data_IF_385485378449
#
_entry.id   IF_385485378449
#
_cell.length_a   1.000
_cell.length_b   1.000
_cell.length_c   1.000
_cell.angle_alpha   90.00
_cell.angle_beta   90.00
_cell.angle_gamma   90.00
#
_symmetry.space_group_name_H-M   'P 1'
#
loop_
_entity.id
_entity.type
_entity.pdbx_description
1 polymer ?
#
# COMPACT_ATOMS: atom_id res chain seq x y z
N UNK A 1 11.54 52.64 -36.17
CA UNK A 1 12.36 52.11 -35.94
C UNK A 1 11.70 50.55 -35.03
N UNK A 2 11.92 49.28 -36.21
CA UNK A 2 11.59 48.08 -35.36
C UNK A 2 12.57 47.69 -34.84
N UNK A 3 12.86 47.72 -33.37
CA UNK A 3 13.30 46.82 -32.17
C UNK A 3 13.12 45.55 -32.62
N UNK A 4 13.76 44.66 -33.09
CA UNK A 4 13.51 43.12 -33.47
C UNK A 4 14.07 43.02 -31.95
N UNK A 5 12.99 42.15 -30.82
CA UNK A 5 13.88 41.40 -29.55
C UNK A 5 13.96 39.87 -29.72
N UNK A 6 15.41 40.01 -29.50
CA UNK A 6 15.96 39.05 -29.09
C UNK A 6 15.71 37.75 -29.97
N UNK A 7 16.52 37.35 -30.99
CA UNK A 7 16.99 35.44 -31.20
C UNK A 7 17.20 34.79 -30.25
N UNK A 8 16.10 34.23 -29.83
CA UNK A 8 16.02 33.00 -28.67
C UNK A 8 16.91 31.83 -29.72
N UNK A 9 17.74 31.50 -28.64
CA UNK A 9 18.92 30.80 -28.52
C UNK A 9 18.29 29.23 -29.27
N UNK A 10 18.63 29.30 -30.77
CA UNK A 10 17.91 27.87 -30.57
C UNK A 10 18.74 26.59 -29.93
N UNK A 11 17.95 26.04 -29.56
CA UNK A 11 18.48 24.51 -28.80
C UNK A 11 18.89 23.58 -29.54
N UNK A 12 20.43 23.37 -30.63
CA UNK A 12 20.46 22.61 -31.06
C UNK A 12 20.66 21.20 -30.83
N UNK A 13 19.90 19.97 -30.53
CA UNK A 13 19.77 18.63 -30.17
C UNK A 13 20.44 17.66 -31.57
N UNK A 14 21.51 17.63 -31.04
CA UNK A 14 22.29 16.23 -32.09
C UNK A 14 21.85 15.03 -31.30
N UNK A 15 21.35 13.77 -31.86
CA UNK A 15 21.62 12.17 -31.59
C UNK A 15 22.07 11.61 -31.64
N UNK A 16 23.63 11.92 -32.33
CA UNK A 16 24.85 11.26 -32.66
C UNK A 16 25.76 10.50 -31.39
N UNK A 17 24.84 10.99 -30.22
CA UNK A 17 25.79 10.62 -28.41
C UNK A 17 25.10 8.88 -28.07
N UNK A 18 26.16 8.43 -27.85
CA UNK A 18 25.89 7.06 -27.35
C UNK A 18 24.31 6.56 -27.02
N UNK A 19 24.54 5.06 -28.11
CA UNK A 19 23.46 4.79 -27.80
C UNK A 19 22.63 3.93 -25.93
N UNK A 20 21.84 4.50 -25.48
CA UNK A 20 21.63 4.15 -24.62
C UNK A 20 20.82 2.53 -24.82
N UNK A 21 21.20 1.89 -23.92
CA UNK A 21 21.07 0.08 -24.77
C UNK A 21 19.36 -0.03 -23.65
N UNK A 22 19.47 0.39 -22.74
CA UNK A 22 17.78 0.21 -22.06
C UNK A 22 17.51 1.42 -21.31
N UNK A 23 16.37 1.72 -21.72
CA UNK A 23 15.51 3.04 -21.01
C UNK A 23 14.36 2.05 -20.77
N UNK A 24 14.44 2.13 -18.74
CA UNK A 24 13.84 1.53 -18.09
C UNK A 24 12.74 2.36 -17.67
N UNK A 25 11.24 1.07 -17.76
CA UNK A 25 9.95 2.24 -17.97
C UNK A 25 9.72 2.56 -16.50
N UNK A 26 10.27 2.98 -15.42
CA UNK A 26 9.54 3.45 -13.72
C UNK A 26 8.29 4.22 -13.92
N UNK A 27 8.02 4.93 -14.39
CA UNK A 27 6.74 5.73 -14.59
C UNK A 27 6.05 4.99 -14.92
N UNK A 28 5.46 3.88 -15.25
CA UNK A 28 4.72 2.85 -16.11
C UNK A 28 5.17 1.05 -14.81
N UNK A 29 5.28 1.37 -13.47
CA UNK A 29 5.71 0.43 -12.73
C UNK A 29 4.23 0.26 -11.79
N UNK A 30 3.79 1.10 -11.69
CA UNK A 30 3.10 0.97 -10.65
C UNK A 30 1.93 2.30 -10.70
N UNK A 31 0.43 2.29 -10.57
CA UNK A 31 -0.40 3.31 -10.53
C UNK A 31 -1.08 3.46 -8.70
N UNK A 32 -1.46 4.43 -8.65
CA UNK A 32 -2.38 4.27 -7.45
C UNK A 32 -3.86 4.15 -7.92
N UNK A 33 -4.50 3.46 -6.89
CA UNK A 33 -6.01 4.16 -6.95
C UNK A 33 -6.73 4.18 -5.50
N UNK A 34 -8.11 4.04 -5.32
CA UNK A 34 -8.50 4.95 -4.06
C UNK A 34 -8.66 3.70 -2.89
N UNK A 35 -9.68 2.95 -2.43
CA UNK A 35 -9.58 2.07 -1.33
C UNK A 35 -10.15 0.44 -2.06
N UNK A 36 -9.63 -0.75 -1.53
CA UNK A 36 -9.61 -2.16 -2.23
C UNK A 36 -11.45 -1.91 -2.24
N UNK A 37 -12.33 -1.72 -1.44
CA UNK A 37 -13.85 -2.05 -2.14
C UNK A 37 -14.06 -1.16 -2.88
N UNK A 38 -13.72 -0.21 -3.58
CA UNK A 38 -14.42 1.13 -5.33
C UNK A 38 -13.88 -0.78 -6.26
N UNK A 39 -12.74 -1.29 -6.07
CA UNK A 39 -12.46 -2.35 -6.53
C UNK A 39 -13.03 -3.12 -7.40
N UNK A 40 -14.58 -3.50 -6.52
CA UNK A 40 -14.99 -4.79 -6.84
C UNK A 40 -16.55 -4.23 -7.89
N UNK A 41 -15.92 -2.68 -8.05
CA UNK A 41 -16.97 -2.10 -8.91
C UNK A 41 -16.59 -1.84 -10.79
N UNK A 42 -17.35 -2.45 -11.32
CA UNK A 42 -17.16 -2.47 -12.36
C UNK A 42 -16.68 -2.01 -13.39
N UNK A 43 -16.87 -0.25 -13.22
CA UNK A 43 -16.32 0.82 -14.03
C UNK A 43 -14.89 1.25 -13.39
N UNK A 44 -14.72 0.83 -12.28
CA UNK A 44 -13.18 0.74 -11.67
C UNK A 44 -12.13 -0.53 -12.57
N UNK A 45 -13.07 -1.32 -12.68
CA UNK A 45 -12.22 -2.42 -13.29
C UNK A 45 -11.72 -2.31 -14.29
N UNK A 46 -13.02 -1.57 -15.45
CA UNK A 46 -12.63 -1.15 -16.36
C UNK A 46 -11.51 -0.15 -16.51
N UNK A 47 -11.48 0.74 -16.22
CA UNK A 47 -10.36 1.78 -15.77
C UNK A 47 -8.95 0.87 -15.50
N UNK A 48 -9.21 0.52 -14.76
CA UNK A 48 -7.68 -0.68 -14.52
C UNK A 48 -6.99 -1.32 -15.85
N UNK A 49 -8.08 -2.16 -16.08
CA UNK A 49 -7.75 -2.59 -17.82
C UNK A 49 -7.45 -1.45 -18.75
N UNK A 50 -8.02 -0.47 -18.41
CA UNK A 50 -7.40 0.56 -19.63
C UNK A 50 -6.06 0.32 -19.65
N UNK A 51 -5.74 1.34 -18.20
CA UNK A 51 -4.51 1.63 -17.79
C UNK A 51 -3.91 0.72 -17.88
N UNK A 52 -4.29 -0.47 -18.04
CA UNK A 52 -3.00 -1.30 -17.96
C UNK A 52 -2.54 -1.68 -19.16
N UNK A 53 -3.64 -1.56 -19.87
CA UNK A 53 -3.39 -1.88 -21.84
C UNK A 53 -2.78 -0.51 -22.24
N UNK A 54 -3.00 0.30 -22.02
CA UNK A 54 -2.47 1.35 -22.66
C UNK A 54 -1.29 2.23 -21.88
N UNK A 55 -1.36 1.97 -20.82
CA UNK A 55 0.14 2.80 -20.03
C UNK A 55 0.77 1.76 -19.77
N UNK A 56 0.50 0.39 -19.93
CA UNK A 56 1.65 -0.69 -19.17
C UNK A 56 1.74 -0.88 -17.93
N UNK A 57 1.15 -0.78 -16.89
CA UNK A 57 1.00 -0.39 -15.77
C UNK A 57 1.09 -1.96 -14.99
N UNK A 58 1.64 -2.59 -14.43
CA UNK A 58 2.15 -3.66 -13.68
C UNK A 58 1.57 -4.36 -12.32
N UNK A 59 1.12 -3.02 -11.68
CA UNK A 59 0.87 -3.03 -10.53
C UNK A 59 0.10 -1.93 -10.29
N UNK A 60 -1.50 -2.32 -8.91
CA UNK A 60 -1.99 -1.33 -8.59
C UNK A 60 -1.35 -1.19 -6.97
N UNK A 61 -1.31 -0.24 -6.45
CA UNK A 61 -1.18 0.34 -5.09
C UNK A 61 -2.94 1.14 -5.00
N UNK A 62 -3.47 0.71 -3.61
CA UNK A 62 -4.38 0.85 -3.08
C UNK A 62 -4.59 0.83 -1.44
N UNK A 63 -5.35 2.00 -0.80
CA UNK A 63 -5.81 1.68 0.92
C UNK A 63 -6.84 0.95 1.21
N UNK A 64 -6.94 0.45 2.36
CA UNK A 64 -8.21 -0.45 2.96
C UNK A 64 -8.45 -1.57 2.92
N UNK A 65 -7.33 -2.27 2.40
CA UNK A 65 -7.22 -3.99 2.50
C UNK A 65 -8.20 -4.25 3.64
N UNK A 66 -7.73 -3.98 4.57
CA UNK A 66 -8.64 -4.47 6.06
C UNK A 66 -9.55 -3.40 6.78
N UNK A 67 -10.03 -2.78 5.66
CA UNK A 67 -11.08 -1.78 6.30
C UNK A 67 -12.20 -2.79 6.68
N UNK A 68 -13.52 -2.24 7.25
CA UNK A 68 -14.73 -3.25 7.85
C UNK A 68 -15.43 -3.19 6.68
N UNK A 69 -15.21 -2.23 5.82
CA UNK A 69 -16.38 -2.91 4.73
C UNK A 69 -15.85 -3.42 3.49
N UNK A 70 -14.66 -4.55 3.53
CA UNK A 70 -13.96 -5.41 3.04
C UNK A 70 -14.23 -6.75 4.15
N UNK A 71 -14.70 -6.77 5.31
CA UNK A 71 -15.33 -7.54 5.73
C UNK A 71 -14.51 -9.09 6.63
N UNK A 72 -13.11 -8.56 6.69
CA UNK A 72 -11.47 -9.34 6.33
C UNK A 72 -11.97 -10.12 7.91
N UNK A 73 -12.38 -9.53 8.92
CA UNK A 73 -12.39 -9.91 10.40
C UNK A 73 -13.78 -9.79 10.64
N UNK A 74 -13.96 -10.76 11.54
CA UNK A 74 -15.01 -11.88 12.47
C UNK A 74 -14.83 -11.90 14.04
N UNK A 75 -15.58 -11.78 14.71
CA UNK A 75 -16.13 -12.71 15.85
C UNK A 75 -16.73 -13.44 16.11
N UNK A 76 -16.64 -14.93 16.32
CA UNK A 76 -17.35 -15.78 15.82
C UNK A 76 -16.61 -16.61 17.17
N UNK A 77 -18.21 -17.12 18.62
CA UNK A 77 -17.78 -17.59 19.68
C UNK A 77 -16.53 -16.98 20.37
N UNK A 78 -16.25 -15.86 20.42
CA UNK A 78 -14.66 -15.41 20.81
C UNK A 78 -13.38 -15.26 20.43
N UNK A 79 -13.33 -16.14 19.25
CA UNK A 79 -12.39 -16.57 18.28
C UNK A 79 -12.28 -15.29 17.08
N UNK A 80 -11.40 -14.86 16.19
CA UNK A 80 -10.99 -14.08 15.27
C UNK A 80 -11.64 -15.12 14.20
N UNK A 81 -11.99 -14.86 13.60
CA UNK A 81 -12.50 -15.54 11.67
C UNK A 81 -12.20 -14.30 10.69
N UNK A 82 -11.59 -14.99 9.97
CA UNK A 82 -10.87 -14.03 8.35
C UNK A 82 -12.06 -14.57 7.09
N UNK A 83 -12.17 -13.52 6.65
CA UNK A 83 -13.19 -13.72 5.66
C UNK A 83 -12.14 -13.27 4.04
N UNK A 84 -11.95 -13.65 2.85
CA UNK A 84 -10.69 -13.41 2.25
C UNK A 84 -12.24 -12.88 1.20
N UNK A 85 -13.62 -13.07 1.19
CA UNK A 85 -14.09 -13.10 -0.62
C UNK A 85 -14.48 -12.04 -1.02
N UNK A 86 -14.40 -10.66 -0.48
CA UNK A 86 -13.75 -9.72 -1.20
C UNK A 86 -12.70 -9.42 -1.88
N UNK A 87 -12.08 -10.16 -1.25
CA UNK A 87 -10.23 -9.67 -1.25
C UNK A 87 -9.95 -10.72 -2.11
N UNK A 88 -10.42 -11.79 -2.54
CA UNK A 88 -10.51 -12.68 -3.46
C UNK A 88 -11.51 -12.46 -4.94
N UNK A 89 -11.83 -12.07 -4.52
CA UNK A 89 -13.08 -11.35 -5.90
C UNK A 89 -12.04 -9.90 -6.46
N UNK A 90 -11.22 -9.32 -5.51
CA UNK A 90 -10.52 -8.49 -6.11
C UNK A 90 -9.01 -8.54 -7.10
N UNK A 91 -8.71 -9.46 -6.02
CA UNK A 91 -7.24 -9.78 -6.46
C UNK A 91 -7.38 -10.92 -7.62
N UNK A 92 -8.32 -11.52 -7.72
CA UNK A 92 -8.56 -12.57 -9.19
C UNK A 92 -9.19 -11.10 -10.28
N UNK A 93 -9.89 -10.47 -10.44
CA UNK A 93 -10.21 -9.71 -10.93
C UNK A 93 -9.09 -8.85 -11.79
N UNK A 94 -8.05 -8.19 -10.29
CA UNK A 94 -6.77 -8.32 -11.20
C UNK A 94 -5.72 -8.78 -11.38
N UNK A 95 -5.39 -10.44 -11.29
CA UNK A 95 -4.52 -10.98 -11.99
C UNK A 95 -4.90 -11.36 -13.15
N UNK A 96 -6.26 -11.44 -13.60
CA UNK A 96 -6.93 -12.02 -14.86
C UNK A 96 -6.75 -11.04 -15.77
N UNK A 97 -6.88 -9.51 -15.27
CA UNK A 97 -6.25 -8.19 -16.31
C UNK A 97 -4.75 -8.35 -16.84
N UNK A 98 -4.19 -9.04 -15.90
CA UNK A 98 -2.32 -9.20 -16.04
C UNK A 98 -2.00 -7.99 -14.53
N UNK A 99 -2.60 -7.46 -13.92
CA UNK A 99 -2.21 -6.62 -13.07
C UNK A 99 -2.06 -6.95 -11.50
N UNK A 100 -1.07 -6.71 -10.97
CA UNK A 100 -1.16 -7.21 -9.56
C UNK A 100 -0.71 -6.41 -8.62
N UNK A 101 -0.91 -6.87 -7.28
CA UNK A 101 -1.18 -5.89 -6.26
C UNK A 101 0.14 -5.53 -5.75
N UNK A 102 0.09 -4.30 -5.46
CA UNK A 102 1.17 -3.58 -4.55
C UNK A 102 0.40 -3.47 -2.98
N UNK A 103 0.43 -4.38 -2.39
CA UNK A 103 -0.65 -4.83 -1.02
C UNK A 103 -0.47 -3.90 -0.23
N UNK A 104 -1.46 -2.51 0.17
CA UNK A 104 -0.97 -2.13 1.69
C UNK A 104 -1.68 -2.76 2.87
N UNK A 105 -0.88 -3.47 3.71
CA UNK A 105 -1.65 -3.89 5.42
C UNK A 105 -2.02 -2.05 6.16
N UNK A 106 -3.66 -2.23 5.79
CA UNK A 106 -3.75 -0.71 6.35
C UNK A 106 -5.93 -1.29 5.93
N UNK A 107 -6.17 0.25 6.65
CA UNK A 107 -6.00 0.43 8.11
C UNK A 107 -6.53 -0.49 9.26
N UNK A 108 -6.27 -0.19 10.06
CA UNK A 108 -6.72 -1.22 11.27
C UNK A 108 -8.25 -1.64 11.03
N UNK A 109 -9.03 -2.94 11.09
CA UNK A 109 -10.01 -3.06 11.44
C UNK A 109 -10.69 -2.61 13.01
N UNK A 110 -11.97 -2.22 13.26
CA UNK A 110 -12.75 -1.10 13.87
C UNK A 110 -12.19 -2.54 15.26
N UNK A 111 -12.73 -3.97 14.62
CA UNK A 111 -12.99 -5.06 16.09
C UNK A 111 -11.40 -4.75 16.97
N UNK A 112 -10.45 -4.72 15.96
CA UNK A 112 -8.90 -5.06 16.65
C UNK A 112 -8.44 -3.83 17.28
N UNK A 113 -9.06 -2.67 16.46
CA UNK A 113 -8.31 -1.53 16.53
C UNK A 113 -8.41 -0.82 18.30
N UNK A 114 -7.40 0.05 19.22
CA UNK A 114 -7.99 0.41 20.35
C UNK A 114 -8.56 1.58 20.69
N UNK A 115 -9.43 2.27 19.53
CA UNK A 115 -10.10 3.46 19.48
C UNK A 115 -10.46 3.09 18.05
N UNK A 116 -11.43 4.33 17.54
CA UNK A 116 -12.27 4.39 16.52
C UNK A 116 -12.03 5.88 16.37
N UNK A 117 -10.76 6.04 16.06
CA UNK A 117 -10.15 7.23 15.96
C UNK A 117 -9.87 6.91 14.16
N UNK A 118 -10.59 7.60 13.20
CA UNK A 118 -10.93 7.21 11.64
C UNK A 118 -10.39 8.80 11.01
N UNK A 119 -10.08 7.95 9.82
CA UNK A 119 -9.41 9.02 8.69
C UNK A 119 -10.13 8.91 7.35
N UNK A 120 -10.42 10.01 6.87
CA UNK A 120 -11.36 10.10 5.29
C UNK A 120 -12.90 10.09 5.37
N UNK A 121 -13.83 10.28 4.33
CA UNK A 121 -15.12 10.53 4.25
C UNK A 121 -15.89 8.85 5.00
N UNK A 122 -14.59 8.00 4.57
CA UNK A 122 -15.42 6.15 4.43
C UNK A 122 -14.50 5.72 5.95
N UNK A 123 -13.82 6.58 6.64
CA UNK A 123 -13.84 6.05 8.07
C UNK A 123 -12.44 4.81 8.39
N UNK A 124 -11.65 5.18 7.19
CA UNK A 124 -10.51 4.41 7.67
C UNK A 124 -9.96 4.67 8.95
N UNK A 125 -9.42 3.65 9.97
CA UNK A 125 -9.92 3.49 11.60
C UNK A 125 -7.77 3.37 11.40
N UNK A 126 -7.63 5.27 11.58
CA UNK A 126 -6.05 5.28 11.99
C UNK A 126 -5.29 4.32 13.42
N UNK A 127 -6.21 4.00 14.19
CA UNK A 127 -5.29 3.84 15.21
C UNK A 127 -4.64 2.22 15.53
N UNK A 128 -3.53 2.08 16.41
CA UNK A 128 -3.07 0.85 16.53
C UNK A 128 -3.95 -0.23 17.06
N UNK A 129 -3.55 -1.62 16.35
CA UNK A 129 -4.06 -2.80 17.62
C UNK A 129 -3.90 -2.65 18.67
N UNK A 130 -5.27 -3.34 20.04
CA UNK A 130 -5.32 -3.56 20.82
C UNK A 130 -4.16 -4.54 21.75
N UNK A 131 -3.71 -5.10 20.43
CA UNK A 131 -2.58 -6.37 20.55
C UNK A 131 -1.95 -6.40 19.20
N UNK A 132 -0.37 -6.71 19.78
CA UNK A 132 0.15 -6.99 17.75
C UNK A 132 0.16 -8.32 17.55
N UNK A 133 -0.07 -9.38 18.60
CA UNK A 133 -0.53 -10.63 18.14
C UNK A 133 -1.56 -10.82 16.91
N UNK A 134 -2.91 -10.12 17.31
CA UNK A 134 -3.89 -9.79 16.46
C UNK A 134 -3.78 -9.12 15.08
N UNK A 135 -2.88 -8.35 14.85
CA UNK A 135 -2.63 -8.10 14.13
C UNK A 135 -1.85 -8.83 13.19
N UNK A 136 -0.59 -9.30 13.22
CA UNK A 136 0.60 -10.25 12.86
C UNK A 136 -0.56 -11.37 12.75
N UNK A 137 -1.40 -12.03 13.23
CA UNK A 137 -2.29 -13.18 12.66
C UNK A 137 -3.58 -13.19 11.70
N UNK A 138 -3.87 -11.73 11.71
CA UNK A 138 -4.45 -10.96 10.11
C UNK A 138 -3.50 -10.82 9.32
N UNK A 139 -2.62 -10.65 9.21
CA UNK A 139 -1.26 -10.36 8.85
C UNK A 139 -1.20 -11.91 7.90
N UNK A 140 -0.37 -12.59 8.79
CA UNK A 140 -0.18 -13.76 8.30
C UNK A 140 -1.12 -14.62 7.54
N UNK A 141 -2.30 -14.47 8.12
CA UNK A 141 -3.72 -15.23 7.51
C UNK A 141 -4.20 -14.86 6.01
N UNK A 142 -3.83 -13.67 5.59
CA UNK A 142 -3.95 -13.04 4.53
C UNK A 142 -3.46 -13.35 3.59
N UNK A 143 -1.62 -13.85 4.12
CA UNK A 143 -0.60 -13.50 2.95
C UNK A 143 -0.51 -15.50 2.86
N UNK A 144 -0.98 -15.82 4.02
CA UNK A 144 -0.96 -17.63 3.68
C UNK A 144 -2.17 -17.84 2.73
N UNK A 145 -3.07 -17.05 2.76
CA UNK A 145 -4.20 -17.82 2.38
C UNK A 145 -4.34 -17.48 0.50
N UNK A 146 -3.39 -15.96 -0.10
CA UNK A 146 -2.97 -15.88 -1.05
C UNK A 146 -1.96 -16.98 -1.50
N UNK A 147 -0.83 -17.45 -0.44
CA UNK A 147 0.00 -18.31 -0.63
C UNK A 147 -0.97 -19.71 -1.36
N UNK A 148 -1.66 -20.45 -0.69
CA UNK A 148 -2.55 -21.22 -0.67
C UNK A 148 -3.23 -21.18 -1.88
N UNK A 149 -4.10 -19.70 -2.39
CA UNK A 149 -4.58 -19.54 -3.20
C UNK A 149 -4.57 -19.60 -4.66
N UNK A 150 -3.45 -18.87 -4.90
CA UNK A 150 -2.87 -17.65 -6.43
C UNK A 150 -0.91 -18.64 -6.47
N UNK A 151 -0.24 -19.33 -4.90
CA UNK A 151 0.68 -20.22 -5.21
C UNK A 151 2.05 -19.23 -4.81
N UNK A 152 3.15 -19.69 -4.17
CA UNK A 152 4.04 -19.12 -3.61
C UNK A 152 4.95 -18.04 -4.94
N UNK A 153 4.69 -18.82 -5.95
CA UNK A 153 5.76 -18.03 -6.77
C UNK A 153 5.30 -17.05 -7.30
N UNK A 154 3.59 -16.42 -7.35
CA UNK A 154 3.31 -15.69 -7.92
C UNK A 154 3.33 -14.69 -6.98
N UNK A 155 3.17 -14.91 -5.68
CA UNK A 155 2.88 -14.31 -4.07
C UNK A 155 4.36 -13.46 -4.05
N UNK A 156 5.18 -14.62 -4.43
CA UNK A 156 6.90 -13.54 -4.22
C UNK A 156 7.03 -12.51 -5.42
N UNK A 157 5.76 -12.39 -6.35
CA UNK A 157 6.05 -11.52 -7.27
C UNK A 157 5.54 -9.97 -7.28
N UNK A 158 4.82 -9.65 -5.68
CA UNK A 158 3.70 -8.88 -5.09
C UNK A 158 4.86 -8.14 -4.44
N UNK A 159 4.05 -7.00 -4.10
CA UNK A 159 4.99 -5.91 -3.29
C UNK A 159 3.95 -6.11 -1.51
N UNK A 160 4.51 -5.72 -0.56
CA UNK A 160 4.17 -5.31 0.55
C UNK A 160 4.30 -4.68 1.40
N UNK A 161 3.16 -3.61 1.75
CA UNK A 161 3.38 -2.12 2.47
C UNK A 161 2.83 -2.34 3.92
N UNK A 162 3.39 -1.98 4.69
CA UNK A 162 3.00 -1.87 6.12
C UNK A 162 2.44 -0.27 6.23
N UNK A 163 1.15 -0.30 6.29
CA UNK A 163 0.71 0.95 6.54
C UNK A 163 0.70 2.08 5.35
N UNK A 164 0.16 2.89 5.90
CA UNK A 164 0.35 4.50 5.32
C UNK A 164 0.48 5.51 5.91
N UNK A 165 1.05 5.95 5.96
CA UNK A 165 1.95 7.96 6.42
C UNK A 165 2.05 7.84 7.74
N UNK A 166 2.68 7.17 8.65
CA UNK A 166 2.76 7.18 9.96
C UNK A 166 2.94 7.92 10.36
N UNK A 167 3.87 9.11 10.19
CA UNK A 167 4.36 10.36 10.50
C UNK A 167 3.14 11.34 10.39
N UNK A 168 1.92 10.92 9.91
CA UNK A 168 0.73 12.16 10.22
C UNK A 168 -0.22 11.50 10.49
N UNK A 169 -0.55 12.42 11.89
CA UNK A 169 -1.25 11.72 12.99
C UNK A 169 -2.37 11.25 12.72
N UNK A 170 -3.41 11.84 11.64
CA UNK A 170 -4.66 11.52 10.84
C UNK A 170 -4.77 10.52 10.74
N UNK A 171 -3.41 9.61 10.08
CA UNK A 171 -3.67 8.19 9.51
C UNK A 171 -2.51 7.42 10.38
N UNK A 172 -2.36 7.63 11.63
CA UNK A 172 -1.56 6.86 12.72
C UNK A 172 -1.73 7.66 14.22
N UNK A 173 -2.56 6.88 15.06
CA UNK A 173 -2.63 7.67 16.10
C UNK A 173 -1.47 7.41 17.36
N UNK A 174 -1.41 6.35 16.89
CA UNK A 174 -0.19 5.82 17.73
C UNK A 174 1.36 6.31 18.21
N UNK A 175 2.17 6.58 18.83
CA UNK A 175 3.66 6.13 19.47
C UNK A 175 4.17 6.11 18.14
N UNK A 176 5.80 6.81 17.52
CA UNK A 176 6.39 6.24 16.20
C UNK A 176 7.25 4.74 17.18
N UNK A 177 7.12 4.78 18.53
CA UNK A 177 7.41 2.97 18.23
C UNK A 177 6.43 2.30 18.13
N UNK A 178 5.31 2.79 18.39
CA UNK A 178 4.05 1.85 17.91
C UNK A 178 4.31 1.16 16.67
N UNK A 179 4.35 2.16 15.92
CA UNK A 179 4.59 2.03 14.15
C UNK A 179 5.58 1.23 14.18
N UNK A 180 7.11 1.03 14.89
CA UNK A 180 8.10 0.35 14.79
C UNK A 180 7.94 -1.21 14.99
N UNK A 181 6.82 -1.21 16.23
CA UNK A 181 6.81 -2.50 16.79
C UNK A 181 5.18 -3.12 15.78
N UNK A 182 4.28 -2.48 15.48
CA UNK A 182 3.38 -2.65 13.97
C UNK A 182 4.25 -3.39 12.83
N UNK A 183 5.73 -2.62 12.39
CA UNK A 183 6.22 -2.53 11.28
C UNK A 183 7.32 -4.08 11.20
N UNK A 184 7.67 -4.20 12.80
CA UNK A 184 8.41 -5.48 13.19
C UNK A 184 7.64 -6.97 12.86
N UNK A 185 6.66 -6.54 13.97
CA UNK A 185 5.65 -7.51 13.68
C UNK A 185 4.97 -7.82 12.06
N UNK A 186 4.55 -7.43 11.24
CA UNK A 186 4.10 -7.35 10.24
C UNK A 186 6.05 -8.03 9.31
N UNK A 187 6.64 -7.43 9.34
CA UNK A 187 7.73 -8.12 8.36
C UNK A 187 7.93 -9.75 9.13
N UNK A 188 8.01 -9.67 10.44
CA UNK A 188 7.84 -11.38 11.27
C UNK A 188 7.29 -12.15 10.53
N UNK A 189 5.54 -11.52 10.65
CA UNK A 189 5.00 -12.69 9.93
C UNK A 189 4.77 -12.88 8.51
N UNK A 190 5.15 -11.90 7.42
CA UNK A 190 5.19 -12.28 6.33
C UNK A 190 6.44 -13.19 6.35
N UNK A 191 7.69 -12.80 6.27
CA UNK A 191 9.00 -13.56 5.90
C UNK A 191 9.25 -14.90 6.85
N UNK A 192 8.23 -15.34 7.96
CA UNK A 192 7.77 -16.45 8.80
C UNK A 192 7.67 -17.67 7.73
N UNK A 193 6.53 -17.20 6.70
CA UNK A 193 5.59 -17.50 5.52
C UNK A 193 6.37 -17.85 4.34
N UNK A 194 7.47 -17.11 4.18
CA UNK A 194 8.74 -17.41 2.80
C UNK A 194 9.33 -16.04 3.00
N UNK A 195 10.80 -16.18 3.30
CA UNK A 195 11.89 -15.01 3.25
C UNK A 195 12.09 -14.52 2.25
N UNK A 196 11.54 -14.66 1.31
CA UNK A 196 11.91 -14.03 -0.21
C UNK A 196 10.60 -13.00 -0.70
N UNK A 197 9.34 -13.35 0.17
CA UNK A 197 8.45 -12.16 -0.10
C UNK A 197 8.94 -10.88 0.27
N UNK A 198 8.80 -9.43 -0.65
CA UNK A 198 8.96 -8.52 -0.63
C UNK A 198 8.37 -7.43 0.30
N UNK A 199 8.70 -7.14 1.59
CA UNK A 199 7.99 -6.27 2.65
C UNK A 199 8.59 -5.51 2.94
N UNK A 200 8.18 -4.02 2.87
CA UNK A 200 8.94 -2.96 3.42
C UNK A 200 7.52 -1.47 3.66
N UNK A 201 8.75 -0.40 3.91
CA UNK A 201 8.04 0.39 4.78
C UNK A 201 8.95 1.69 4.68
N UNK A 202 8.69 2.98 5.96
CA UNK A 202 7.54 3.07 6.21
C UNK A 202 6.27 3.75 6.06
N UNK A 203 6.50 4.04 4.54
CA UNK A 203 5.16 4.71 3.89
C UNK A 203 4.99 6.18 4.48
N UNK A 204 6.18 7.02 4.66
CA UNK A 204 5.66 8.32 5.39
C UNK A 204 5.77 9.16 4.09
N UNK A 205 4.65 10.25 4.27
CA UNK A 205 4.34 11.35 3.53
C UNK A 205 5.43 12.07 3.26
N UNK A 206 5.78 13.15 2.41
CA UNK A 206 6.92 14.13 2.76
C UNK A 206 7.49 14.43 3.63
N UNK A 207 8.72 14.76 3.74
CA UNK A 207 9.41 15.11 4.60
C UNK A 207 9.09 16.46 4.50
N UNK A 208 8.28 17.18 5.96
CA UNK A 208 7.77 18.22 5.66
C UNK A 208 9.06 19.14 6.83
N UNK A 209 9.88 19.71 5.89
CA UNK A 209 10.90 20.65 6.72
C UNK A 209 9.94 21.85 7.51
N UNK A 210 9.02 21.62 8.41
CA UNK A 210 8.66 22.74 9.26
C UNK A 210 8.74 21.75 10.75
N UNK A 211 8.13 23.00 11.88
CA UNK A 211 8.35 22.67 13.17
C UNK A 211 7.12 21.36 13.50
N UNK A 212 6.08 20.78 12.83
CA UNK A 212 5.33 19.96 13.23
C UNK A 212 5.70 18.50 13.32
N UNK A 213 6.94 17.96 13.37
CA UNK A 213 7.56 16.45 13.70
C UNK A 213 8.39 17.01 14.78
N UNK A 214 8.73 18.69 14.78
CA UNK A 214 9.64 18.80 16.63
C UNK A 214 9.62 18.12 17.50
N UNK A 215 8.15 17.99 17.81
CA UNK A 215 7.73 16.77 18.94
C UNK A 215 8.07 15.17 18.65
N UNK A 216 8.30 14.81 17.78
CA UNK A 216 8.66 13.43 17.28
C UNK A 216 9.73 13.04 18.48
N UNK A 217 10.00 12.71 19.40
CA UNK A 217 11.23 12.42 20.13
C UNK A 217 10.98 11.18 20.27
N UNK A 218 12.64 10.71 20.23
CA UNK A 218 12.70 9.00 20.34
C UNK A 218 12.45 8.72 21.54
N UNK A 219 11.33 7.41 21.78
CA UNK A 219 11.09 6.83 23.02
C UNK A 219 12.44 6.53 23.41
N UNK A 220 13.38 7.62 23.99
CA UNK A 220 14.75 6.86 24.70
C UNK A 220 14.12 7.14 26.03
N UNK A 221 12.94 6.39 26.78
CA UNK A 221 13.14 6.45 28.00
C UNK A 221 14.16 5.11 27.94
N UNK A 222 15.24 4.97 28.83
CA UNK A 222 16.37 4.13 29.08
C UNK A 222 15.83 3.20 30.60
#
# INVERSE_FOLDING_TARGET
MNTNPGAAGLLQVSVDKPKIDTFEHFWSQVVGAGRANEGLRADWQAHLKLVHTTCGFKYVRFHGLYHDDMHVIHEIDGQHVYNFQYIDALFDAMLDMGVRPFVEFGFCPSLIATEVDTVFWWKGNGSPPKQLDQWSDLVRATVDHWIKRYGLEEVRTWYFECWNEPNLRQFFTGSRSQYYALYECTVKAVKQLDAALRVGGPATSNFVPDTRFDQDWEDYEV
#
